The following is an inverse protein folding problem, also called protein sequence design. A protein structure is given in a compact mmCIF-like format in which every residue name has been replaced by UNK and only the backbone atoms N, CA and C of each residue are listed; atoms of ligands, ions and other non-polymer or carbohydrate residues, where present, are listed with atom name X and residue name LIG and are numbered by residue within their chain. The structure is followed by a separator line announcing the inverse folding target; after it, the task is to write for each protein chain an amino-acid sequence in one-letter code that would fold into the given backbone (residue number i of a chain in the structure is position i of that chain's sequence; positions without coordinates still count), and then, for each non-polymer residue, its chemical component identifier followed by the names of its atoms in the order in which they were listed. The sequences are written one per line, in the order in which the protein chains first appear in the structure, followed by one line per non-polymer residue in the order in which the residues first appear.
data_IF_273757685452
#
_entry.id   IF_273757685452
#
_cell.length_a   1.000
_cell.length_b   1.000
_cell.length_c   1.000
_cell.angle_alpha   90.00
_cell.angle_beta   90.00
_cell.angle_gamma   90.00
#
_symmetry.space_group_name_H-M   'P 1'
#
loop_
_entity.id
_entity.type
_entity.pdbx_description
1 polymer ?
#
# COMPACT_ATOMS: atom_id res chain seq x y z
N UNK A 1 10.43 -8.30 -17.01
CA UNK A 1 11.42 -7.28 -16.21
C UNK A 1 10.90 -6.62 -15.12
N UNK A 2 11.56 -6.38 -14.14
CA UNK A 2 12.03 -5.91 -12.72
C UNK A 2 11.52 -4.65 -12.56
N UNK A 3 10.97 -4.45 -11.70
CA UNK A 3 11.14 -2.96 -11.28
C UNK A 3 11.76 -2.93 -9.64
N UNK A 4 12.17 -2.36 -8.48
CA UNK A 4 12.77 -2.85 -7.53
C UNK A 4 13.00 -0.84 -6.91
N UNK A 5 11.59 -1.07 -6.01
CA UNK A 5 11.40 0.00 -5.12
C UNK A 5 11.84 0.22 -3.68
N UNK A 6 12.63 1.07 -3.24
CA UNK A 6 13.15 0.70 -1.66
C UNK A 6 11.94 0.89 -0.80
N UNK A 7 12.04 0.67 0.33
CA UNK A 7 10.94 1.00 1.25
C UNK A 7 11.32 2.43 1.89
N UNK A 8 12.35 2.76 1.83
CA UNK A 8 12.91 4.15 2.01
C UNK A 8 12.18 5.19 1.25
N UNK A 9 12.31 4.91 -0.31
CA UNK A 9 11.65 5.77 -0.91
C UNK A 9 10.21 6.22 -0.74
N UNK A 10 9.20 4.58 -0.36
CA UNK A 10 7.85 4.75 -0.39
C UNK A 10 7.85 6.00 0.49
N UNK A 11 8.55 5.26 1.93
CA UNK A 11 8.62 6.13 3.12
C UNK A 11 8.54 7.54 2.97
N UNK A 12 9.46 8.02 2.12
CA UNK A 12 9.83 9.77 1.78
C UNK A 12 8.57 10.00 0.99
N UNK A 13 8.31 9.60 -0.27
CA UNK A 13 7.04 9.60 -0.85
C UNK A 13 5.83 10.02 0.27
N UNK A 14 5.71 9.28 0.85
CA UNK A 14 4.26 9.42 1.74
C UNK A 14 4.53 10.48 3.03
N UNK A 15 5.78 10.22 3.28
CA UNK A 15 5.97 11.80 4.29
C UNK A 15 5.87 12.87 3.48
N UNK A 16 6.21 13.09 2.31
CA UNK A 16 6.12 14.01 1.23
C UNK A 16 4.89 14.91 0.80
N UNK A 17 3.98 13.55 0.59
CA UNK A 17 3.00 13.89 0.27
C UNK A 17 1.22 14.40 1.77
N UNK A 18 1.82 13.47 2.76
CA UNK A 18 1.11 13.31 3.56
C UNK A 18 1.41 14.19 5.34
N UNK A 19 2.63 14.17 5.00
CA UNK A 19 3.58 14.84 6.06
C UNK A 19 3.20 14.05 7.06
N UNK A 20 3.47 12.88 7.27
CA UNK A 20 3.22 11.42 7.94
C UNK A 20 4.28 10.53 8.07
N UNK A 21 5.60 10.13 8.92
CA UNK A 21 5.88 9.05 8.84
C UNK A 21 5.51 7.84 9.18
N UNK A 22 5.85 6.99 8.26
CA UNK A 22 5.49 5.07 7.88
C UNK A 22 6.68 4.54 8.11
N UNK A 23 6.67 3.59 8.36
CA UNK A 23 7.76 2.15 8.59
C UNK A 23 7.44 1.14 7.84
N UNK A 24 8.44 0.82 6.86
CA UNK A 24 8.24 -0.78 6.28
C UNK A 24 9.19 -1.23 6.10
N UNK A 25 8.81 -2.87 7.04
CA UNK A 25 9.69 -3.87 6.86
C UNK A 25 9.18 -5.71 6.29
N UNK A 26 10.20 -5.82 5.89
CA UNK A 26 10.04 -6.91 5.13
C UNK A 26 9.86 -8.21 6.31
N UNK A 27 8.67 -9.21 6.23
CA UNK A 27 8.28 -10.11 6.96
C UNK A 27 8.65 -11.35 6.17
N UNK A 28 8.34 -11.31 5.17
CA UNK A 28 8.48 -12.74 3.98
C UNK A 28 8.32 -12.10 3.00
N UNK A 29 8.39 -12.77 1.65
CA UNK A 29 8.48 -12.61 0.58
C UNK A 29 6.87 -11.57 -0.05
N UNK A 30 5.78 -11.96 0.42
CA UNK A 30 4.76 -11.85 0.56
C UNK A 30 3.80 -10.79 1.41
N UNK A 31 5.23 -10.77 2.75
CA UNK A 31 4.29 -9.89 3.78
C UNK A 31 4.91 -8.56 4.35
N UNK A 32 4.34 -7.46 4.20
CA UNK A 32 5.43 -6.23 4.53
C UNK A 32 4.61 -6.13 5.99
N UNK A 33 5.74 -5.44 6.43
CA UNK A 33 5.13 -4.88 7.82
C UNK A 33 4.84 -3.14 8.01
N UNK A 34 3.62 -2.72 8.37
CA UNK A 34 3.59 -1.34 7.85
C UNK A 34 3.50 -0.35 9.20
N UNK A 35 4.30 0.11 9.71
CA UNK A 35 3.82 1.08 11.41
C UNK A 35 3.74 2.19 11.26
N UNK A 36 2.74 3.12 12.17
CA UNK A 36 2.31 4.21 11.96
C UNK A 36 2.37 4.77 13.05
N UNK A 37 2.66 5.71 13.36
CA UNK A 37 2.34 6.38 14.45
C UNK A 37 1.66 7.68 14.54
N UNK A 38 0.22 7.27 15.40
CA UNK A 38 -1.08 7.66 15.31
C UNK A 38 -1.31 8.44 16.94
N UNK A 39 -1.90 10.05 16.84
CA UNK A 39 -2.51 10.76 18.00
C UNK A 39 -3.88 10.14 18.66
N UNK A 40 -3.66 9.62 19.78
CA UNK A 40 -4.18 9.03 20.78
C UNK A 40 -5.37 10.36 21.48
N UNK A 41 -6.31 10.74 21.48
CA UNK A 41 -7.09 11.73 22.90
C UNK A 41 -7.04 10.76 23.90
N UNK A 42 -6.32 10.73 24.96
CA UNK A 42 -6.30 9.93 26.38
C UNK A 42 -6.91 11.45 27.45
N UNK A 43 -8.21 11.03 28.75
CA UNK A 43 -8.45 11.91 29.02
C UNK A 43 -7.73 12.16 29.89
N UNK A 44 -7.82 13.29 30.47
CA UNK A 44 -7.07 13.69 31.20
C UNK A 44 -5.37 13.94 31.29
N UNK A 45 -4.74 13.40 29.98
CA UNK A 45 -3.81 13.44 29.43
C UNK A 45 -2.74 14.26 28.67
N UNK A 46 -4.43 14.55 27.65
CA UNK A 46 -4.62 15.11 26.42
C UNK A 46 -4.16 14.23 24.77
N UNK A 47 -2.87 14.79 24.16
CA UNK A 47 -3.12 13.56 23.14
C UNK A 47 -1.79 13.15 22.97
N UNK A 48 -1.42 11.74 23.43
CA UNK A 48 -0.33 10.93 22.69
C UNK A 48 0.00 10.00 21.80
N UNK A 49 1.11 9.99 21.22
CA UNK A 49 1.62 9.05 19.90
C UNK A 49 1.40 7.97 20.30
N UNK A 50 1.08 7.06 19.54
CA UNK A 50 1.07 5.41 19.90
C UNK A 50 1.49 4.94 18.19
N UNK A 51 2.29 4.10 18.51
CA UNK A 51 3.09 3.28 17.26
C UNK A 51 1.91 1.83 17.21
N UNK A 52 1.54 2.05 15.83
CA UNK A 52 0.58 0.75 15.33
C UNK A 52 0.86 0.48 14.84
N UNK A 53 1.18 -0.84 14.13
CA UNK A 53 1.86 -2.19 12.97
C UNK A 53 0.12 -3.38 12.44
N UNK A 54 0.77 -3.10 11.13
CA UNK A 54 -0.48 -3.85 10.75
C UNK A 54 0.71 -4.79 9.57
N UNK A 55 0.52 -6.28 9.37
CA UNK A 55 1.10 -6.99 8.98
C UNK A 55 0.08 -6.67 7.26
N UNK A 56 0.77 -6.59 5.92
CA UNK A 56 0.18 -6.36 4.71
C UNK A 56 0.65 -7.85 3.81
N UNK A 57 -0.47 -8.81 3.37
CA UNK A 57 -0.15 -10.00 2.92
C UNK A 57 -0.59 -9.36 1.19
N UNK A 58 0.75 -10.12 0.24
CA UNK A 58 -0.11 -10.29 -0.91
C UNK A 58 -0.63 -11.53 -1.48
N UNK A 59 -2.37 -11.38 -1.95
CA UNK A 59 -2.40 -12.70 -1.99
C UNK A 59 -2.60 -13.29 -3.24
N UNK A 60 -2.99 -12.05 -4.37
CA UNK A 60 -2.67 -12.51 -5.75
C UNK A 60 -3.01 -10.72 -7.06
N UNK A 61 -2.24 -10.99 -7.74
CA UNK A 61 -2.70 -9.74 -9.24
C UNK A 61 -3.65 -10.25 -10.15
N UNK A 62 -4.60 -9.49 -10.25
CA UNK A 62 -6.02 -9.85 -11.15
C UNK A 62 -5.74 -8.56 -12.34
N UNK A 63 -5.13 -8.72 -13.49
CA UNK A 63 -5.12 -7.64 -14.14
C UNK A 63 -4.08 -6.35 -13.90
N UNK A 64 -5.07 -5.44 -13.14
CA UNK A 64 -4.39 -4.01 -12.96
C UNK A 64 -5.03 -3.95 -11.43
N UNK A 65 -5.62 -4.92 -10.80
CA UNK A 65 -5.62 -5.50 -9.66
C UNK A 65 -4.86 -5.94 -8.77
N UNK A 66 -4.60 -5.58 -7.49
CA UNK A 66 -3.80 -6.06 -6.81
C UNK A 66 -4.87 -6.34 -5.12
N UNK A 67 -4.73 -7.88 -4.97
CA UNK A 67 -5.62 -8.14 -3.97
C UNK A 67 -4.51 -8.57 -2.83
N UNK A 68 -4.86 -7.57 -1.73
CA UNK A 68 -3.94 -7.47 -0.40
C UNK A 68 -4.77 -8.42 0.68
N UNK A 69 -4.22 -8.71 1.68
CA UNK A 69 -4.82 -9.26 3.14
C UNK A 69 -4.03 -8.79 4.58
N UNK A 70 -4.63 -8.00 5.28
CA UNK A 70 -4.12 -7.41 6.25
C UNK A 70 -4.50 -7.99 7.45
N UNK A 71 -3.27 -8.25 8.38
CA UNK A 71 -3.63 -8.77 9.88
C UNK A 71 -2.85 -8.17 10.62
N UNK A 72 -3.57 -7.54 12.04
CA UNK A 72 -3.10 -6.74 12.80
C UNK A 72 -3.40 -7.03 13.83
N UNK A 73 -3.08 -5.94 14.84
CA UNK A 73 -3.65 -6.41 16.56
C UNK A 73 -4.67 -5.01 16.23
N UNK A 74 -4.99 -4.85 17.65
CA UNK A 74 -6.09 -3.77 18.11
C UNK A 74 -5.57 -2.22 17.52
N UNK A 75 -6.34 -1.56 16.46
CA UNK A 75 -5.93 -0.29 15.89
C UNK A 75 -5.76 -0.74 14.52
N UNK A 76 -5.79 -1.92 13.86
CA UNK A 76 -5.81 -1.81 12.64
C UNK A 76 -6.91 -1.38 11.77
N UNK A 77 -7.86 -1.31 12.14
CA UNK A 77 -9.26 -0.39 11.93
C UNK A 77 -8.98 0.97 11.55
N UNK A 78 -7.86 1.33 12.93
CA UNK A 78 -7.91 2.95 12.87
C UNK A 78 -6.95 3.56 11.82
N UNK A 79 -5.87 2.31 11.37
CA UNK A 79 -4.81 3.04 10.17
C UNK A 79 -5.92 2.65 9.08
N UNK A 80 -6.32 1.64 8.90
CA UNK A 80 -7.04 1.06 7.52
C UNK A 80 -7.79 2.75 7.07
N UNK A 81 -8.41 2.97 8.36
CA UNK A 81 -9.67 3.83 8.55
C UNK A 81 -8.68 5.02 8.31
N UNK A 82 -7.83 5.98 8.37
CA UNK A 82 -6.76 6.50 8.34
C UNK A 82 -6.32 6.79 6.84
N UNK A 83 -5.93 5.42 6.40
CA UNK A 83 -5.17 5.71 5.00
C UNK A 83 -6.57 6.18 4.03
N UNK A 84 -7.70 5.44 4.44
CA UNK A 84 -8.96 5.46 3.34
C UNK A 84 -9.35 7.09 3.54
N UNK A 85 -9.32 7.57 4.95
CA UNK A 85 -9.76 8.91 5.08
C UNK A 85 -9.31 9.64 4.14
N UNK A 86 -7.83 9.82 4.38
CA UNK A 86 -6.68 10.54 3.73
C UNK A 86 -6.70 10.23 2.20
N UNK A 87 -7.17 9.00 1.97
CA UNK A 87 -7.15 8.91 0.20
C UNK A 87 -8.42 9.46 -0.30
N UNK A 88 -9.72 9.50 0.78
CA UNK A 88 -11.27 9.92 0.21
C UNK A 88 -11.16 11.07 -0.43
N UNK A 89 -10.29 12.41 0.12
CA UNK A 89 -10.69 13.26 -0.19
C UNK A 89 -10.12 13.66 -1.28
N UNK A 90 -10.19 12.40 -2.54
CA UNK A 90 -9.94 12.93 -4.03
C UNK A 90 -10.83 11.41 -4.73
N UNK A 91 -10.01 11.27 -5.63
CA UNK A 91 -10.48 10.05 -6.71
C UNK A 91 -10.44 8.40 -5.65
N UNK A 92 -9.76 8.79 -4.70
CA UNK A 92 -8.77 7.40 -4.17
C UNK A 92 -10.04 6.88 -3.75
N UNK A 93 -11.20 6.80 -3.70
CA UNK A 93 -11.70 5.97 -3.19
C UNK A 93 -12.24 4.96 -3.80
N UNK A 94 -12.11 5.38 -5.23
CA UNK A 94 -12.10 4.59 -6.08
C UNK A 94 -10.86 3.45 -6.85
N UNK A 95 -9.84 4.24 -6.03
CA UNK A 95 -8.67 3.56 -5.80
C UNK A 95 -8.21 2.16 -5.10
N UNK A 96 -9.01 1.70 -3.87
CA UNK A 96 -8.75 1.28 -3.01
C UNK A 96 -10.04 0.63 -2.41
N UNK A 97 -10.26 -0.67 -2.08
CA UNK A 97 -11.65 -1.16 -1.95
C UNK A 97 -11.80 -2.28 -1.24
N UNK A 98 -12.49 -1.85 0.03
CA UNK A 98 -12.33 -3.04 0.90
C UNK A 98 -12.97 -3.93 0.79
N UNK A 99 -12.74 -5.35 1.11
CA UNK A 99 -13.55 -6.03 0.68
C UNK A 99 -14.10 -7.44 1.98
N UNK A 100 -14.95 -8.42 2.00
CA UNK A 100 -15.08 -8.62 2.80
C UNK A 100 -14.07 -9.32 3.87
N UNK A 101 -14.03 -9.76 4.96
CA UNK A 101 -12.88 -9.79 6.07
C UNK A 101 -11.77 -8.87 5.85
N UNK A 102 -10.63 -9.51 5.70
CA UNK A 102 -9.05 -8.26 5.88
C UNK A 102 -8.88 -8.52 4.60
N UNK A 103 -9.68 -8.25 3.93
CA UNK A 103 -9.31 -7.56 2.30
C UNK A 103 -9.12 -6.67 1.68
N UNK A 104 -7.78 -6.12 0.85
CA UNK A 104 -7.91 -4.51 0.31
C UNK A 104 -7.64 -5.21 -1.22
N UNK A 105 -8.52 -4.42 -2.20
CA UNK A 105 -8.18 -4.28 -3.74
C UNK A 105 -7.77 -3.24 -3.77
N UNK A 106 -6.68 -2.85 -4.42
CA UNK A 106 -5.86 -1.61 -4.88
C UNK A 106 -5.98 -1.87 -6.59
N UNK A 107 -6.89 -0.89 -7.05
CA UNK A 107 -7.28 -0.45 -8.32
C UNK A 107 -5.76 -0.09 -8.97
N UNK A 108 -5.10 -0.45 -9.54
CA UNK A 108 -3.64 0.60 -9.83
C UNK A 108 -4.28 1.45 -11.48
N UNK A 109 -5.31 0.77 -12.42
CA UNK A 109 -5.64 1.26 -13.58
C UNK A 109 -6.36 2.60 -12.98
N UNK A 110 -7.15 2.84 -11.82
CA UNK A 110 -7.26 4.14 -11.14
C UNK A 110 -6.80 5.29 -10.78
N UNK A 111 -5.43 4.79 -10.74
CA UNK A 111 -4.03 5.73 -10.04
C UNK A 111 -3.63 6.81 -11.25
N UNK A 112 -3.61 7.63 -11.64
CA UNK A 112 -3.13 8.21 -12.48
C UNK A 112 -1.77 8.58 -13.06
N UNK A 113 -1.00 8.67 -12.13
CA UNK A 113 0.47 7.81 -12.42
C UNK A 113 0.74 6.63 -13.12
N UNK A 114 0.27 5.57 -12.32
CA UNK A 114 0.23 3.93 -12.48
C UNK A 114 -0.26 3.68 -14.09
N UNK A 115 -1.49 4.49 -14.62
CA UNK A 115 -2.39 4.46 -15.36
C UNK A 115 -1.68 4.49 -17.19
N UNK A 116 -0.39 4.97 -17.38
CA UNK A 116 0.22 5.23 -18.00
C UNK A 116 1.28 3.90 -18.01
N UNK A 117 1.81 3.78 -17.40
CA UNK A 117 2.69 2.35 -17.08
C UNK A 117 1.99 1.24 -17.37
N UNK A 118 1.00 1.17 -17.42
CA UNK A 118 0.32 -0.08 -17.51
C UNK A 118 -0.45 -0.48 -19.09
N UNK A 119 -0.40 1.14 -19.90
CA UNK A 119 -0.26 1.18 -21.40
C UNK A 119 0.35 -0.14 -21.87
N UNK A 120 1.48 -0.32 -21.45
CA UNK A 120 3.15 -0.50 -21.82
C UNK A 120 3.58 -1.77 -21.16
N UNK A 121 3.13 -1.80 -19.78
CA UNK A 121 3.36 -3.16 -19.19
C UNK A 121 2.15 -3.88 -18.64
N UNK A 122 2.32 -5.22 -18.52
CA UNK A 122 1.19 -5.63 -17.58
C UNK A 122 1.98 -6.27 -16.13
N UNK A 123 1.54 -5.97 -15.25
CA UNK A 123 2.17 -6.18 -13.69
C UNK A 123 1.91 -8.12 -13.66
N UNK A 124 2.80 -8.62 -13.22
CA UNK A 124 2.70 -9.80 -12.99
C UNK A 124 2.47 -10.68 -11.56
N UNK A 125 3.63 -10.06 -11.27
CA UNK A 125 3.69 -10.37 -9.28
C UNK A 125 4.44 -9.23 -8.58
N UNK A 126 4.22 -9.30 -7.63
CA UNK A 126 5.04 -8.12 -6.58
C UNK A 126 5.35 -9.11 -5.57
N UNK A 127 6.54 -8.94 -4.90
CA UNK A 127 6.90 -9.67 -3.92
C UNK A 127 8.24 -8.48 -2.48
N UNK A 128 8.42 -9.27 -1.88
CA UNK A 128 9.11 -8.07 -1.29
C UNK A 128 10.21 -8.95 -0.67
N UNK A 129 12.08 -8.21 -0.74
CA UNK A 129 12.63 -8.48 -0.17
C UNK A 129 13.31 -8.25 1.26
N UNK A 130 14.13 -7.47 2.15
CA UNK A 130 14.63 -7.01 2.97
C UNK A 130 14.77 -5.30 2.89
N UNK A 131 14.79 -4.69 2.16
CA UNK A 131 14.57 -3.34 2.01
C UNK A 131 14.01 -2.79 0.97
N UNK A 132 13.56 -3.44 -0.24
CA UNK A 132 12.69 -3.08 -1.16
C UNK A 132 11.20 -4.03 -1.67
N UNK A 133 10.36 -3.75 -2.69
CA UNK A 133 9.15 -4.30 -2.75
C UNK A 133 10.04 -3.86 -4.54
N UNK A 134 10.32 -5.77 -4.77
CA UNK A 134 10.25 -6.13 -6.54
C UNK A 134 8.99 -6.51 -7.26
N UNK A 135 8.81 -5.71 -8.28
CA UNK A 135 7.64 -5.74 -8.99
C UNK A 135 7.73 -6.39 -10.55
N UNK A 136 7.13 -7.49 -10.45
CA UNK A 136 7.74 -8.29 -11.98
C UNK A 136 6.83 -7.65 -12.79
N UNK A 137 7.09 -6.99 -14.28
CA UNK A 137 6.13 -7.00 -15.45
C UNK A 137 6.44 -7.47 -16.41
N UNK A 138 5.68 -7.56 -17.21
CA UNK A 138 5.80 -7.74 -18.86
C UNK A 138 5.67 -6.69 -20.00
N UNK A 139 6.39 -6.91 -20.88
CA UNK A 139 5.97 -5.56 -21.59
C UNK A 139 4.99 -5.73 -22.87
N UNK A 140 3.68 -5.23 -22.97
CA UNK A 140 2.62 -5.23 -23.81
C UNK A 140 3.35 -4.89 -25.17
N UNK A 141 3.53 -5.86 -25.68
CA UNK A 141 4.08 -6.16 -27.19
C UNK A 141 3.11 -5.61 -28.18
N UNK A 142 1.71 -5.99 -27.47
CA UNK A 142 0.67 -5.38 -29.02
C UNK A 142 0.22 -3.68 -29.25
N UNK A 143 1.15 -2.96 -28.27
CA UNK A 143 0.89 -1.93 -28.19
C UNK A 143 1.95 -1.32 -28.88
N UNK A 144 2.87 -1.90 -29.44
CA UNK A 144 4.50 -1.31 -30.52
C UNK A 144 4.06 -1.42 -31.46
N UNK A 145 3.30 -2.30 -32.11
CA UNK A 145 2.95 -2.20 -33.42
C UNK A 145 2.50 -0.80 -34.30
#
# INVERSE_FOLDING_TARGET
MDITIRFQEIQSLVKSKTGREIGLSAIDERTIKVEAKVSVKVPFLGEIEKSIGVNVSVEKIEGNDVHLKYDGSMGTDMIIGGVLSFLSSTTAMKMVENTQGNGIVVHLAEIKEARKVLEVVQLKDLSFDDTSVRVECKLLTDGIR
#
